data_IF_292701785854
#
_entry.id   IF_292701785854
#
_cell.length_a   1.000
_cell.length_b   1.000
_cell.length_c   1.000
_cell.angle_alpha   90.00
_cell.angle_beta   90.00
_cell.angle_gamma   90.00
#
_symmetry.space_group_name_H-M   'P 1'
#
loop_
_entity.id
_entity.type
_entity.pdbx_description
1 polymer ?
#
# COMPACT_ATOMS: atom_id res chain seq x y z
N UNK A 1 -49.03 -23.66 -3.28
CA UNK A 1 -48.42 -23.44 -2.51
C UNK A 1 -46.92 -22.63 -2.84
N UNK A 2 -46.21 -21.99 -1.95
CA UNK A 2 -45.16 -21.69 -2.31
C UNK A 2 -44.26 -22.03 -2.04
N UNK A 3 -42.96 -22.16 -3.16
CA UNK A 3 -41.84 -22.62 -2.94
C UNK A 3 -40.33 -22.15 -3.04
N UNK A 4 -39.37 -22.63 -2.31
CA UNK A 4 -38.76 -21.53 -2.35
C UNK A 4 -37.59 -22.48 -3.22
N UNK A 5 -36.78 -21.64 -3.92
CA UNK A 5 -35.94 -21.99 -5.08
C UNK A 5 -34.20 -21.58 -4.71
N UNK A 6 -33.25 -22.47 -4.85
CA UNK A 6 -32.37 -22.44 -4.49
C UNK A 6 -31.08 -23.09 -6.26
N UNK A 7 -30.12 -22.42 -6.14
CA UNK A 7 -28.68 -22.50 -7.29
C UNK A 7 -28.88 -24.20 -6.79
N UNK A 8 -28.51 -24.35 -8.23
CA UNK A 8 -28.30 -25.75 -8.30
C UNK A 8 -26.68 -26.32 -7.65
N UNK A 9 -26.10 -25.60 -7.77
CA UNK A 9 -24.60 -25.43 -7.73
C UNK A 9 -24.29 -24.89 -6.37
N UNK A 10 -24.59 -23.51 -6.13
CA UNK A 10 -24.14 -23.02 -4.90
C UNK A 10 -25.38 -23.46 -3.74
N UNK A 11 -26.25 -23.43 -4.30
CA UNK A 11 -27.20 -23.59 -2.98
C UNK A 11 -28.01 -21.99 -2.56
N UNK A 12 -27.51 -21.55 -3.17
CA UNK A 12 -27.96 -19.85 -2.73
C UNK A 12 -29.44 -19.82 -3.31
N UNK A 13 -30.13 -18.77 -2.07
CA UNK A 13 -31.76 -18.68 -2.72
C UNK A 13 -31.67 -17.52 -3.83
N UNK A 14 -32.73 -18.18 -4.57
CA UNK A 14 -32.54 -17.58 -5.96
C UNK A 14 -34.02 -16.87 -6.46
N UNK A 15 -35.08 -17.36 -5.19
CA UNK A 15 -36.81 -16.89 -5.11
C UNK A 15 -37.14 -17.68 -5.11
N UNK A 16 -38.80 -17.44 -5.60
CA UNK A 16 -39.81 -17.79 -5.48
C UNK A 16 -40.46 -18.71 -6.49
N UNK A 17 -40.83 -19.53 -6.24
CA UNK A 17 -41.91 -20.39 -7.31
C UNK A 17 -43.09 -21.49 -6.59
N UNK A 18 -43.92 -21.09 -7.77
CA UNK A 18 -45.25 -21.84 -7.34
C UNK A 18 -44.99 -23.00 -7.62
N UNK A 19 -45.52 -24.57 -6.55
CA UNK A 19 -45.91 -25.23 -6.62
C UNK A 19 -47.05 -26.23 -7.10
N UNK A 20 -47.20 -26.91 -8.25
CA UNK A 20 -48.34 -27.12 -8.59
C UNK A 20 -49.10 -28.47 -7.27
N UNK A 21 -50.37 -27.80 -8.01
CA UNK A 21 -51.13 -29.17 -6.69
C UNK A 21 -51.14 -30.29 -7.70
N UNK A 22 -50.98 -31.72 -6.68
CA UNK A 22 -50.37 -33.04 -6.92
C UNK A 22 -51.99 -33.46 -7.12
N UNK A 23 -51.75 -34.17 -8.75
CA UNK A 23 -53.35 -34.82 -8.95
C UNK A 23 -53.81 -35.94 -8.62
N UNK A 24 -52.80 -36.56 -8.01
CA UNK A 24 -52.79 -37.83 -7.37
C UNK A 24 -53.16 -37.51 -6.15
N UNK A 25 -52.82 -36.93 -4.98
CA UNK A 25 -52.73 -36.41 -3.89
C UNK A 25 -53.58 -35.28 -3.52
N UNK A 26 -53.47 -35.25 -2.03
CA UNK A 26 -53.78 -33.66 -1.72
C UNK A 26 -53.02 -32.82 -1.08
N UNK A 27 -52.02 -33.18 -1.75
CA UNK A 27 -50.74 -32.30 -1.29
C UNK A 27 -50.28 -31.04 -2.50
N UNK A 28 -49.33 -31.30 -2.31
CA UNK A 28 -48.26 -30.13 -3.59
C UNK A 28 -47.10 -30.85 -3.93
N UNK A 29 -46.71 -30.91 -5.68
CA UNK A 29 -45.19 -31.09 -5.91
C UNK A 29 -44.19 -30.18 -5.51
N UNK A 30 -43.62 -30.52 -4.76
CA UNK A 30 -42.01 -29.57 -4.88
C UNK A 30 -41.33 -29.84 -6.06
N UNK A 31 -41.00 -28.49 -6.85
CA UNK A 31 -40.11 -28.39 -7.64
C UNK A 31 -39.14 -28.71 -7.54
N UNK A 32 -38.67 -28.76 -8.70
CA UNK A 32 -36.75 -29.23 -8.60
C UNK A 32 -35.98 -28.15 -8.10
N UNK A 33 -34.52 -28.05 -7.20
CA UNK A 33 -34.20 -27.23 -6.35
C UNK A 33 -35.16 -26.19 -5.71
N UNK A 34 -36.34 -26.48 -5.03
CA UNK A 34 -37.22 -25.63 -4.18
C UNK A 34 -36.68 -26.57 -2.76
N UNK A 35 -37.50 -25.78 -2.23
CA UNK A 35 -38.21 -26.46 -0.63
C UNK A 35 -39.27 -25.59 -0.20
N UNK A 36 -39.67 -26.22 0.50
CA UNK A 36 -40.80 -25.47 1.03
C UNK A 36 -40.84 -24.31 2.48
N UNK A 37 -39.40 -25.45 3.27
CA UNK A 37 -39.36 -23.76 4.04
C UNK A 37 -38.60 -22.77 3.59
N UNK A 38 -39.07 -21.73 4.39
CA UNK A 38 -38.68 -20.08 4.39
C UNK A 38 -37.85 -19.82 4.68
N UNK A 39 -36.81 -19.22 3.53
CA UNK A 39 -35.46 -18.60 4.52
C UNK A 39 -35.29 -17.62 5.74
N UNK A 40 -34.48 -17.63 6.16
CA UNK A 40 -34.48 -16.29 7.14
C UNK A 40 -34.42 -14.68 6.30
N UNK A 41 -34.79 -14.18 6.99
CA UNK A 41 -34.59 -11.93 6.37
C UNK A 41 -33.68 -12.23 6.18
N UNK A 42 -33.22 -11.73 5.07
CA UNK A 42 -32.39 -10.93 3.98
C UNK A 42 -31.55 -10.09 5.16
N UNK A 43 -29.79 -10.36 5.55
CA UNK A 43 -29.40 -9.63 6.31
C UNK A 43 -28.41 -8.86 5.17
N UNK A 44 -27.68 -7.75 4.76
CA UNK A 44 -27.07 -7.57 4.20
C UNK A 44 -25.53 -7.46 4.85
N UNK A 45 -24.55 -8.09 3.49
CA UNK A 45 -23.53 -8.77 3.61
C UNK A 45 -23.55 -10.27 3.69
N UNK A 46 -24.72 -10.72 3.59
CA UNK A 46 -25.16 -12.37 3.78
C UNK A 46 -25.87 -12.45 2.65
N UNK A 47 -25.37 -14.18 2.36
CA UNK A 47 -26.84 -15.01 1.74
C UNK A 47 -26.96 -16.25 2.27
N UNK A 48 -28.63 -16.14 1.74
CA UNK A 48 -28.86 -17.70 1.80
C UNK A 48 -28.77 -18.63 1.48
N UNK A 49 -28.18 -19.67 2.09
CA UNK A 49 -27.92 -21.22 1.51
C UNK A 49 -28.23 -22.54 1.91
N UNK A 50 -29.32 -23.12 1.28
CA UNK A 50 -29.94 -24.64 1.70
C UNK A 50 -28.79 -24.87 1.46
N UNK A 51 -28.95 -26.11 3.03
CA UNK A 51 -28.38 -26.98 3.28
C UNK A 51 -29.38 -28.08 3.09
N UNK A 52 -28.68 -29.24 2.27
CA UNK A 52 -29.88 -30.42 2.22
C UNK A 52 -29.83 -31.41 2.81
N UNK A 53 -28.77 -31.45 3.74
CA UNK A 53 -28.34 -32.66 4.75
C UNK A 53 -29.35 -32.44 6.04
N UNK A 54 -29.44 -31.20 6.38
CA UNK A 54 -29.94 -30.61 7.30
C UNK A 54 -31.47 -30.44 7.01
N UNK A 55 -32.01 -30.43 5.95
CA UNK A 55 -32.89 -29.56 5.51
C UNK A 55 -33.06 -28.43 6.13
N UNK A 56 -32.44 -27.20 6.36
CA UNK A 56 -32.58 -25.71 6.81
C UNK A 56 -31.69 -24.75 5.87
N UNK A 57 -32.22 -23.61 5.73
CA UNK A 57 -31.60 -22.07 5.90
C UNK A 57 -30.80 -22.31 6.53
N UNK A 58 -29.23 -21.41 6.17
CA UNK A 58 -28.41 -20.83 6.68
C UNK A 58 -27.97 -19.67 5.94
N UNK A 59 -27.57 -18.42 6.90
CA UNK A 59 -27.27 -17.82 6.69
C UNK A 59 -25.37 -17.28 6.24
N UNK A 60 -24.69 -17.26 5.67
CA UNK A 60 -23.37 -16.96 5.37
C UNK A 60 -23.06 -15.80 4.88
N UNK A 61 -21.88 -15.51 5.28
CA UNK A 61 -21.26 -14.31 4.53
C UNK A 61 -20.85 -14.02 2.99
N UNK A 62 -21.15 -13.34 2.74
CA UNK A 62 -20.80 -12.71 1.27
C UNK A 62 -19.35 -12.16 1.07
N UNK A 63 -18.52 -12.60 0.94
CA UNK A 63 -17.28 -11.81 0.71
C UNK A 63 -16.78 -11.77 -0.56
N UNK A 64 -17.65 -11.71 -1.65
CA UNK A 64 -17.33 -12.21 -3.20
C UNK A 64 -17.38 -10.49 -2.98
N UNK A 65 -16.53 -9.72 -4.12
CA UNK A 65 -15.59 -9.11 -4.60
C UNK A 65 -15.15 -7.88 -3.60
N UNK A 66 -14.96 -8.42 -2.10
CA UNK A 66 -13.71 -7.71 -1.59
C UNK A 66 -12.10 -9.05 -1.87
N UNK A 67 -11.53 -8.43 -1.09
CA UNK A 67 -10.24 -8.75 -1.29
C UNK A 67 -10.00 -10.07 0.01
N UNK A 68 -8.87 -10.68 -0.70
CA UNK A 68 -7.99 -11.43 0.42
C UNK A 68 -6.41 -11.71 0.14
N UNK A 69 -5.67 -11.71 1.29
CA UNK A 69 -4.34 -11.66 0.78
C UNK A 69 -3.65 -13.00 0.88
N UNK A 70 -2.95 -13.70 0.17
CA UNK A 70 -2.18 -14.89 0.53
C UNK A 70 -0.99 -14.63 1.85
N UNK A 71 -0.67 -15.50 2.25
CA UNK A 71 -0.29 -15.70 4.23
C UNK A 71 1.45 -15.47 3.57
N UNK A 72 1.77 -16.69 2.28
CA UNK A 72 3.30 -16.59 2.02
C UNK A 72 3.58 -15.53 1.41
N UNK A 73 2.74 -14.90 0.74
CA UNK A 73 3.80 -14.27 -0.27
C UNK A 73 2.82 -12.30 -0.62
N UNK A 74 2.12 -12.15 0.55
CA UNK A 74 1.59 -10.53 0.34
C UNK A 74 0.73 -10.60 -0.86
N UNK A 75 -0.02 -11.60 -1.64
CA UNK A 75 -0.46 -10.79 -2.86
C UNK A 75 -2.04 -11.13 -2.74
N UNK A 76 -2.77 -10.25 -3.18
CA UNK A 76 -4.16 -10.03 -3.18
C UNK A 76 -4.54 -10.45 -4.32
N UNK A 77 -5.84 -11.51 -3.88
CA UNK A 77 -6.86 -11.90 -4.67
C UNK A 77 -8.17 -11.13 -4.49
N UNK A 78 -9.11 -11.18 -5.80
CA UNK A 78 -10.43 -11.25 -5.30
C UNK A 78 -11.53 -12.36 -5.09
N UNK A 79 -12.03 -12.50 -3.81
CA UNK A 79 -13.30 -13.11 -3.57
C UNK A 79 -14.04 -13.83 -4.69
N UNK A 80 -14.07 -14.97 -4.99
CA UNK A 80 -14.98 -15.53 -5.86
C UNK A 80 -15.74 -16.01 -5.48
N UNK A 81 -16.15 -16.69 -4.05
CA UNK A 81 -16.77 -17.85 -3.32
C UNK A 81 -17.56 -17.25 -2.21
N UNK A 82 -18.44 -18.01 -1.26
CA UNK A 82 -19.20 -17.35 -0.28
C UNK A 82 -18.40 -18.86 0.61
N UNK A 83 -18.22 -18.17 1.98
CA UNK A 83 -18.04 -18.68 2.98
C UNK A 83 -16.69 -18.32 3.83
N UNK A 84 -15.74 -18.83 4.51
CA UNK A 84 -14.54 -18.73 4.99
C UNK A 84 -13.63 -18.74 4.08
N UNK A 85 -12.21 -18.10 4.61
CA UNK A 85 -11.10 -17.85 3.65
C UNK A 85 -10.52 -19.30 3.27
N UNK A 86 -10.07 -19.35 2.42
CA UNK A 86 -9.38 -20.91 1.75
C UNK A 86 -7.83 -20.37 2.88
N UNK A 87 -7.49 -21.89 3.24
CA UNK A 87 -6.31 -22.29 3.52
C UNK A 87 -5.41 -21.56 3.08
N UNK A 88 -4.42 -20.91 4.17
CA UNK A 88 -3.39 -19.78 3.68
C UNK A 88 -3.74 -18.50 3.05
N UNK A 89 -5.04 -17.72 3.65
CA UNK A 89 -6.02 -16.59 2.84
C UNK A 89 -6.62 -15.87 3.76
N UNK A 90 -6.65 -14.92 4.07
CA UNK A 90 -7.11 -14.26 4.90
C UNK A 90 -8.07 -12.86 4.37
N UNK A 91 -9.14 -12.22 4.93
CA UNK A 91 -10.10 -11.87 4.28
C UNK A 91 -9.27 -10.43 4.77
N UNK A 92 -9.28 -9.21 4.13
CA UNK A 92 -9.15 -8.06 4.32
C UNK A 92 -10.04 -6.88 3.84
N UNK A 93 -9.68 -5.90 4.52
CA UNK A 93 -11.04 -4.56 4.44
C UNK A 93 -10.63 -4.42 2.87
N UNK A 94 -11.22 -3.58 2.10
CA UNK A 94 -10.56 -3.41 0.55
C UNK A 94 -9.72 -1.88 0.79
N UNK A 95 -9.74 -1.16 1.94
CA UNK A 95 -8.69 0.04 2.61
C UNK A 95 -7.67 -0.54 2.67
N UNK A 96 -7.37 -1.64 2.81
CA UNK A 96 -6.08 -2.12 2.79
C UNK A 96 -5.30 -2.68 1.88
N UNK A 97 -6.24 -2.65 0.62
CA UNK A 97 -5.84 -3.01 -0.30
C UNK A 97 -4.98 -2.11 -1.17
N UNK A 98 -5.78 -0.69 -0.82
CA UNK A 98 -5.28 0.54 -1.35
C UNK A 98 -4.49 1.09 -1.13
N UNK A 99 -4.39 0.43 0.58
CA UNK A 99 -3.45 1.13 1.34
C UNK A 99 -1.81 0.65 1.05
N UNK A 100 -2.34 -0.52 0.62
CA UNK A 100 -1.26 -1.35 0.34
C UNK A 100 -0.30 -1.19 -0.84
N UNK A 101 -0.82 -0.58 -1.79
CA UNK A 101 -0.56 0.18 -3.36
C UNK A 101 0.19 0.83 -3.45
N UNK A 102 0.05 2.09 -2.14
CA UNK A 102 0.38 3.31 -1.98
C UNK A 102 1.92 2.76 -1.05
N UNK A 103 1.98 2.04 0.11
CA UNK A 103 3.06 1.54 0.30
C UNK A 103 2.85 -0.07 1.44
N UNK A 104 3.84 -0.36 0.59
CA UNK A 104 3.63 -2.00 0.78
C UNK A 104 3.72 -2.87 1.60
N UNK A 105 4.89 -1.87 2.58
CA UNK A 105 5.57 -2.16 3.80
C UNK A 105 5.16 -1.97 4.65
N UNK A 106 4.08 -1.11 5.02
CA UNK A 106 3.02 -0.95 5.88
C UNK A 106 2.22 -1.63 6.70
N UNK A 107 1.37 -3.08 5.83
CA UNK A 107 1.22 -3.99 6.10
C UNK A 107 2.01 -5.48 6.82
N UNK A 108 1.99 -6.05 7.80
CA UNK A 108 2.75 -7.59 7.85
C UNK A 108 1.79 -8.42 8.40
N UNK A 109 1.61 -9.35 8.15
CA UNK A 109 0.80 -11.09 8.76
C UNK A 109 1.53 -11.65 10.05
N UNK A 110 0.89 -11.41 10.77
CA UNK A 110 1.09 -11.92 12.17
C UNK A 110 0.18 -13.02 12.86
N UNK A 111 0.00 -13.97 13.54
CA UNK A 111 -0.94 -14.84 13.76
C UNK A 111 -2.10 -14.85 12.46
N UNK A 112 -2.25 -15.15 11.62
CA UNK A 112 -2.88 -15.29 10.79
C UNK A 112 -4.13 -13.24 10.56
N UNK A 113 -3.36 -12.58 10.62
CA UNK A 113 -4.08 -11.37 10.50
C UNK A 113 -3.12 -10.73 9.93
N UNK A 114 -3.67 -9.72 9.07
CA UNK A 114 -3.18 -8.24 8.64
C UNK A 114 -2.74 -7.25 9.74
N UNK A 115 -2.03 -6.75 9.74
CA UNK A 115 -1.98 -5.74 10.99
C UNK A 115 -0.75 -4.59 10.45
N UNK A 116 -1.72 -3.45 10.58
CA UNK A 116 -1.17 -2.06 10.01
C UNK A 116 0.15 -1.78 11.02
N UNK A 117 0.97 -1.86 10.53
CA UNK A 117 2.66 -1.11 11.37
C UNK A 117 2.90 0.50 11.11
N UNK A 118 1.95 1.25 10.90
CA UNK A 118 2.42 2.95 10.25
C UNK A 118 2.54 3.36 11.54
N UNK A 119 2.39 2.94 12.59
CA UNK A 119 2.53 4.21 13.75
C UNK A 119 3.72 3.45 14.70
N UNK A 120 3.87 2.28 14.31
CA UNK A 120 5.21 1.32 15.02
C UNK A 120 6.66 2.48 14.59
N UNK A 121 7.65 2.12 15.85
CA UNK A 121 8.73 2.54 15.35
C UNK A 121 9.57 2.03 14.43
N UNK A 122 9.49 0.93 14.51
CA UNK A 122 10.33 -0.21 13.63
C UNK A 122 9.93 0.50 11.83
N UNK A 123 8.75 0.46 11.65
CA UNK A 123 8.49 1.11 10.74
C UNK A 123 8.66 2.72 9.92
N UNK A 124 8.68 3.60 11.45
CA UNK A 124 9.12 4.94 11.29
C UNK A 124 10.44 5.15 10.73
N UNK A 125 11.39 4.11 11.71
CA UNK A 125 13.24 3.87 11.54
C UNK A 125 13.29 3.31 10.08
N UNK A 126 12.51 2.03 9.89
CA UNK A 126 12.76 1.93 8.52
C UNK A 126 12.16 2.94 6.94
N UNK A 127 11.49 3.50 7.32
CA UNK A 127 11.17 4.31 6.07
C UNK A 127 12.36 5.45 5.90
N UNK A 128 12.49 6.27 6.93
CA UNK A 128 13.87 7.33 7.76
C UNK A 128 14.69 6.84 6.99
N UNK A 129 15.65 5.69 6.89
CA UNK A 129 16.39 4.85 6.58
C UNK A 129 16.43 4.65 5.10
N UNK A 130 15.40 4.63 4.48
CA UNK A 130 15.10 3.82 3.29
C UNK A 130 15.36 5.85 2.68
N UNK A 131 14.45 6.95 3.02
CA UNK A 131 14.72 8.02 2.53
C UNK A 131 15.78 8.90 2.38
N UNK A 132 16.75 8.01 3.77
CA UNK A 132 18.26 8.51 3.92
C UNK A 132 19.33 7.87 2.47
N UNK A 133 18.95 6.99 2.37
CA UNK A 133 19.37 5.87 1.46
C UNK A 133 19.32 6.91 -0.19
N UNK A 134 17.71 7.31 -0.44
CA UNK A 134 16.95 7.68 -1.46
C UNK A 134 17.84 9.19 -1.71
N UNK A 135 17.97 9.99 -0.61
CA UNK A 135 18.64 11.32 -0.49
C UNK A 135 20.23 10.77 -0.92
N UNK A 136 20.91 10.29 -0.43
CA UNK A 136 22.34 10.00 -0.52
C UNK A 136 22.48 9.39 -2.17
N UNK A 137 21.62 8.76 -2.50
CA UNK A 137 21.40 8.64 -3.95
C UNK A 137 21.47 9.84 -5.17
N UNK A 138 20.74 10.75 -4.99
CA UNK A 138 20.46 11.98 -5.42
C UNK A 138 21.65 13.04 -6.28
N UNK A 139 21.56 13.28 -7.45
CA UNK A 139 22.53 13.92 -8.39
C UNK A 139 21.86 15.14 -8.61
N UNK A 140 23.48 15.82 -8.98
CA UNK A 140 22.94 17.16 -9.48
C UNK A 140 24.00 17.19 -10.45
N UNK A 141 24.25 18.64 -11.24
CA UNK A 141 25.21 18.57 -11.66
C UNK A 141 26.06 19.33 -11.20
N UNK A 142 27.29 19.82 -11.32
CA UNK A 142 27.97 21.05 -10.73
C UNK A 142 27.52 22.40 -10.88
N UNK A 143 26.78 22.62 -12.25
CA UNK A 143 26.36 23.64 -12.70
C UNK A 143 25.55 23.94 -11.71
N UNK A 144 24.42 23.01 -11.61
CA UNK A 144 23.06 23.43 -10.44
C UNK A 144 23.90 23.58 -9.25
N UNK A 145 25.07 22.79 -8.57
CA UNK A 145 25.07 22.92 -7.38
C UNK A 145 25.83 23.81 -6.85
N UNK A 146 26.21 24.79 -7.81
CA UNK A 146 27.21 26.25 -8.06
C UNK A 146 25.83 27.39 -7.74
N UNK A 147 24.81 27.28 -8.63
CA UNK A 147 23.95 28.29 -8.54
C UNK A 147 23.09 28.21 -7.34
N UNK A 148 22.60 26.99 -7.08
CA UNK A 148 22.31 27.03 -5.57
C UNK A 148 23.05 27.12 -4.22
N UNK A 149 24.08 26.96 -4.44
CA UNK A 149 25.25 27.61 -3.09
C UNK A 149 25.32 29.11 -3.13
N UNK A 150 25.39 29.60 -4.29
CA UNK A 150 25.17 31.42 -4.55
C UNK A 150 23.58 31.26 -4.19
N UNK A 151 22.88 30.63 -4.44
CA UNK A 151 21.03 31.37 -3.83
C UNK A 151 21.72 31.62 -2.60
N UNK A 152 22.02 30.74 -1.77
CA UNK A 152 22.11 30.33 -0.36
C UNK A 152 23.33 31.56 0.43
N UNK A 153 23.52 32.07 -0.52
CA UNK A 153 24.57 33.05 -0.14
C UNK A 153 25.81 32.91 -0.36
N UNK A 154 26.64 31.56 -0.81
CA UNK A 154 27.86 31.14 -0.38
C UNK A 154 28.62 31.45 -2.65
N UNK A 155 29.47 32.50 -1.90
CA UNK A 155 30.18 32.09 -3.40
C UNK A 155 31.39 31.54 -3.41
N UNK A 156 30.93 30.62 -4.99
CA UNK A 156 31.73 29.72 -5.68
C UNK A 156 32.87 29.89 -5.37
N UNK A 157 33.41 31.25 -6.05
CA UNK A 157 34.49 31.69 -6.48
C UNK A 157 35.99 32.11 -5.18
N UNK A 158 34.75 32.63 -3.96
CA UNK A 158 35.55 33.51 -2.88
C UNK A 158 35.58 32.27 -1.52
N UNK A 159 34.71 31.07 -1.50
CA UNK A 159 34.26 30.57 -0.58
C UNK A 159 34.81 29.11 -0.95
N UNK A 160 34.65 28.84 -2.03
CA UNK A 160 34.33 27.08 -2.39
C UNK A 160 35.81 27.38 -3.00
N UNK A 161 36.16 27.55 -3.84
CA UNK A 161 37.05 27.16 -4.86
C UNK A 161 38.31 27.45 -3.75
N UNK A 162 39.16 28.25 -2.94
CA UNK A 162 40.27 28.10 -2.43
C UNK A 162 39.98 26.59 -1.22
N UNK A 163 38.69 26.18 -0.92
CA UNK A 163 38.95 24.85 -0.28
C UNK A 163 39.63 24.14 -0.68
N UNK A 164 38.63 23.66 -2.43
CA UNK A 164 38.99 22.70 -2.96
C UNK A 164 40.78 22.76 -3.49
N UNK A 165 41.04 24.30 -4.01
CA UNK A 165 42.26 24.17 -4.92
C UNK A 165 43.47 23.99 -3.46
N UNK A 166 43.32 23.98 -2.37
CA UNK A 166 44.16 23.34 -1.49
C UNK A 166 44.16 21.98 -1.56
N UNK A 167 43.51 21.17 -2.16
CA UNK A 167 42.88 19.55 -2.12
C UNK A 167 43.46 18.99 -3.56
N UNK A 168 44.46 18.58 -3.95
CA UNK A 168 44.78 18.26 -5.36
C UNK A 168 43.67 16.85 -5.77
N UNK A 169 43.15 16.26 -4.66
CA UNK A 169 42.47 15.18 -5.14
C UNK A 169 40.58 15.87 -5.79
N UNK A 170 40.83 16.51 -4.25
CA UNK A 170 39.03 17.30 -4.02
C UNK A 170 38.71 18.16 -5.67
N UNK A 171 40.12 18.89 -6.11
CA UNK A 171 40.33 19.76 -7.51
C UNK A 171 39.70 18.73 -8.71
N UNK A 172 40.20 17.83 -8.47
CA UNK A 172 39.98 16.85 -9.66
C UNK A 172 38.41 15.96 -10.02
N UNK A 173 38.85 15.66 -8.56
CA UNK A 173 36.97 15.19 -8.43
C UNK A 173 35.89 16.31 -9.46
N UNK A 174 36.23 17.39 -8.50
CA UNK A 174 35.08 18.23 -8.88
C UNK A 174 35.23 18.60 -10.27
N UNK A 175 36.25 18.94 -10.65
CA UNK A 175 36.94 19.31 -12.62
C UNK A 175 36.39 18.07 -13.11
N UNK A 176 36.17 17.12 -13.30
CA UNK A 176 36.31 15.81 -13.95
C UNK A 176 34.73 15.33 -13.44
N UNK A 177 33.86 15.36 -13.06
CA UNK A 177 32.70 14.98 -12.67
C UNK A 177 31.66 15.41 -13.32
N UNK A 178 30.92 14.77 -14.22
CA UNK A 178 29.78 15.53 -15.26
C UNK A 178 28.32 15.76 -14.24
N UNK A 179 28.39 14.62 -12.78
CA UNK A 179 27.34 14.69 -12.03
C UNK A 179 27.98 14.25 -10.75
N UNK A 180 27.55 15.19 -9.43
CA UNK A 180 27.85 14.65 -8.14
C UNK A 180 26.80 14.16 -7.48
N UNK A 181 26.66 12.93 -6.71
CA UNK A 181 26.23 12.24 -6.04
C UNK A 181 25.88 12.73 -4.32
N UNK A 182 25.10 12.78 -3.84
CA UNK A 182 24.83 13.26 -2.48
C UNK A 182 25.67 13.19 -1.63
N UNK A 183 26.00 11.48 -1.45
CA UNK A 183 26.91 10.66 -0.65
C UNK A 183 28.18 10.99 -1.06
N UNK A 184 28.57 11.87 -2.08
CA UNK A 184 30.49 12.22 -2.46
C UNK A 184 30.97 12.62 -0.65
N UNK A 185 31.47 12.44 -0.28
CA UNK A 185 32.18 12.85 0.65
C UNK A 185 32.59 14.36 1.15
N UNK A 186 32.87 14.72 -0.61
CA UNK A 186 33.62 15.99 -0.69
C UNK A 186 32.44 16.99 -0.18
N UNK A 187 31.50 16.52 -0.32
CA UNK A 187 30.14 17.85 -0.26
C UNK A 187 29.74 18.22 1.20
N UNK A 188 30.06 16.73 2.30
CA UNK A 188 30.18 17.23 3.49
C UNK A 188 31.45 17.79 4.32
N UNK A 189 32.64 17.52 3.66
CA UNK A 189 33.51 18.69 3.82
C UNK A 189 33.62 19.59 3.56
N UNK A 190 33.08 20.16 2.25
CA UNK A 190 32.69 21.65 1.78
C UNK A 190 31.47 22.59 2.70
N UNK A 191 30.70 21.41 2.84
CA UNK A 191 29.79 21.62 3.71
C UNK A 191 30.05 22.50 5.51
N UNK A 192 30.71 21.66 5.82
CA UNK A 192 31.38 21.77 6.99
C UNK A 192 32.29 22.74 7.26
N UNK A 193 32.82 23.20 6.01
CA UNK A 193 33.54 24.38 6.29
C UNK A 193 33.28 25.94 5.37
N UNK A 194 31.71 25.85 5.23
CA UNK A 194 31.11 27.12 4.58
C UNK A 194 29.69 26.91 6.02
N UNK A 195 29.61 26.36 7.15
CA UNK A 195 28.80 26.12 8.28
C UNK A 195 26.99 25.84 7.14
N UNK A 196 27.31 24.76 6.65
CA UNK A 196 26.12 24.37 5.82
C UNK A 196 25.75 22.73 6.40
N UNK A 197 24.33 22.57 6.96
CA UNK A 197 24.92 21.76 7.68
C UNK A 197 24.34 20.14 6.62
N UNK A 198 24.77 19.35 7.04
CA UNK A 198 24.05 17.80 6.11
C UNK A 198 22.71 18.21 5.74
N UNK A 199 21.74 18.40 6.50
CA UNK A 199 20.41 18.46 6.31
C UNK A 199 19.63 19.53 5.28
N UNK A 200 20.91 20.86 4.68
CA UNK A 200 20.90 21.86 3.90
C UNK A 200 21.91 20.89 2.72
N UNK A 201 22.68 20.30 2.79
CA UNK A 201 22.83 20.04 1.76
C UNK A 201 21.73 19.02 1.08
N UNK A 202 21.25 18.15 1.87
CA UNK A 202 20.09 16.84 1.38
C UNK A 202 19.00 17.78 0.77
N UNK A 203 18.76 19.45 1.05
CA UNK A 203 17.78 19.57 0.73
C UNK A 203 18.13 21.01 -0.73
N UNK A 204 19.45 21.02 -0.74
CA UNK A 204 20.08 21.27 -2.17
C UNK A 204 20.16 20.24 -3.29
N UNK A 205 19.96 18.96 -2.52
CA UNK A 205 19.70 17.96 -4.10
C UNK A 205 18.43 17.76 -4.50
N UNK A 206 17.70 18.22 -3.36
CA UNK A 206 15.84 17.84 -3.40
C UNK A 206 15.46 18.81 -4.48
N UNK A 207 16.08 19.50 -4.18
CA UNK A 207 15.49 20.85 -4.42
C UNK A 207 16.30 20.99 -5.96
N UNK A 208 17.52 20.62 -6.51
CA UNK A 208 18.02 20.25 -7.99
C UNK A 208 17.35 19.18 -8.65
N UNK A 209 16.28 18.25 -7.78
CA UNK A 209 15.30 17.01 -8.11
C UNK A 209 13.99 17.72 -8.57
N UNK A 210 13.72 18.43 -8.36
CA UNK A 210 12.15 19.37 -7.98
C UNK A 210 11.76 18.67 -6.85
N UNK A 211 12.07 18.35 -6.02
CA UNK A 211 11.52 17.68 -5.08
C UNK A 211 10.83 18.11 -3.76
N UNK A 212 11.35 19.37 -4.00
CA UNK A 212 10.86 20.58 -3.32
C UNK A 212 10.77 21.98 -4.05
N UNK A 213 10.45 23.01 -3.55
CA UNK A 213 10.30 23.95 -4.14
C UNK A 213 10.87 25.61 -3.67
N UNK A 214 11.45 25.70 -2.45
CA UNK A 214 12.23 26.30 -1.98
C UNK A 214 13.81 25.70 -1.06
N UNK A 215 14.43 26.91 -1.24
CA UNK A 215 15.90 26.64 -0.54
C UNK A 215 15.72 26.63 0.87
N UNK A 216 14.26 27.50 1.41
CA UNK A 216 14.50 27.44 2.89
C UNK A 216 14.03 26.53 3.57
N UNK A 217 13.95 25.87 4.65
CA UNK A 217 13.38 25.13 5.18
C UNK A 217 11.92 25.17 5.81
N UNK A 218 10.97 24.88 5.06
CA UNK A 218 9.46 24.90 5.90
C UNK A 218 9.00 24.48 7.19
N UNK A 219 8.65 25.02 8.22
CA UNK A 219 8.65 24.87 9.48
C UNK A 219 8.07 22.89 10.02
N UNK A 220 7.62 22.70 8.66
CA UNK A 220 6.86 21.40 8.33
C UNK A 220 8.06 20.42 8.08
N UNK A 221 9.35 20.05 7.95
CA UNK A 221 10.34 19.70 7.80
C UNK A 221 11.02 19.49 8.40
N UNK A 222 11.06 19.85 10.14
CA UNK A 222 11.65 20.20 10.90
C UNK A 222 11.46 19.14 12.35
N UNK A 223 10.27 17.72 12.41
CA UNK A 223 9.97 17.57 12.85
C UNK A 223 10.29 16.13 12.69
#
# INVERSE_FOLDING_TARGET
>A
MLAYRYNTDTKEFIGLQYAQKDPLGSGYLLPANCTFKEPPDKIDGYVQIYDLENDTWQQVRDNRDHYEVREEDFTFDIVKYIGEAKEGYIFVADDVYVNYLADSDRYKIVDHKVIDIIDTEEYKESKRLKEKERVANLKCTKRVLVLMLEEIGKDYFKDILPLIEAKRQAKLELELCVELERKNPLLNIIGAKLDISPEQIDLLFKYANGEVSSLTPTESEVK
#
